data_IF_546618823653
#
_entry.id   IF_546618823653
#
_cell.length_a   1.000
_cell.length_b   1.000
_cell.length_c   1.000
_cell.angle_alpha   90.00
_cell.angle_beta   90.00
_cell.angle_gamma   90.00
#
_symmetry.space_group_name_H-M   'P 1'
#
loop_
_entity.id
_entity.type
_entity.pdbx_description
1 polymer ?
#
# COMPACT_ATOMS: atom_id res chain seq x y z
N UNK A 1 12.90 3.81 -15.09
CA UNK A 1 11.73 4.30 -14.65
C UNK A 1 12.88 6.00 -14.17
N UNK A 2 12.69 6.61 -14.63
CA UNK A 2 13.58 7.90 -14.88
C UNK A 2 12.40 9.06 -14.32
N UNK A 3 11.19 9.13 -14.17
CA UNK A 3 9.88 10.22 -13.56
C UNK A 3 9.86 9.99 -12.17
N UNK A 4 9.60 11.35 -11.99
CA UNK A 4 9.54 11.39 -9.91
C UNK A 4 8.42 11.16 -9.76
N UNK A 5 7.80 9.93 -8.97
CA UNK A 5 6.52 9.63 -8.28
C UNK A 5 6.01 10.63 -7.63
N UNK A 6 4.87 11.20 -7.89
CA UNK A 6 4.26 12.14 -7.04
C UNK A 6 3.25 11.48 -5.81
N UNK A 7 3.77 11.95 -4.53
CA UNK A 7 3.35 10.96 -3.36
C UNK A 7 2.05 11.95 -2.53
N UNK A 8 2.59 13.50 -2.62
CA UNK A 8 1.56 14.47 -1.70
C UNK A 8 2.39 16.00 -2.58
N UNK A 9 1.69 16.89 -2.08
CA UNK A 9 1.48 18.15 -2.43
C UNK A 9 1.79 19.25 -0.67
N UNK A 10 2.62 20.02 -1.17
CA UNK A 10 2.59 20.85 0.41
C UNK A 10 2.65 22.21 -0.48
N UNK A 11 1.59 22.96 -0.57
CA UNK A 11 0.90 23.75 -1.00
C UNK A 11 1.15 24.03 -2.75
N UNK A 12 2.00 24.69 -3.12
CA UNK A 12 2.34 24.93 -4.62
C UNK A 12 3.52 23.93 -4.72
N UNK A 13 4.25 22.87 -3.55
CA UNK A 13 5.21 22.23 -4.34
C UNK A 13 4.89 21.19 -3.92
N UNK A 14 5.50 20.14 -5.00
CA UNK A 14 5.12 18.91 -5.36
C UNK A 14 6.34 18.10 -4.64
N UNK A 15 5.77 16.57 -4.08
CA UNK A 15 6.64 16.18 -3.21
C UNK A 15 6.14 14.87 -3.68
N UNK A 16 7.39 14.09 -4.07
CA UNK A 16 7.62 13.51 -5.23
C UNK A 16 8.93 12.26 -4.09
N UNK A 17 8.93 10.54 -5.29
CA UNK A 17 10.08 10.10 -4.90
C UNK A 17 10.80 9.53 -5.89
N UNK A 18 11.97 9.60 -6.03
CA UNK A 18 12.62 9.00 -7.20
C UNK A 18 13.04 7.98 -7.28
N UNK A 19 12.21 6.86 -8.35
CA UNK A 19 12.27 5.56 -8.29
C UNK A 19 14.31 5.32 -8.39
N UNK A 20 14.85 5.15 -9.05
CA UNK A 20 16.28 5.27 -8.70
C UNK A 20 16.96 4.99 -7.02
N UNK A 21 15.92 5.93 -6.21
CA UNK A 21 16.25 6.20 -4.64
C UNK A 21 15.30 5.19 -3.86
N UNK A 22 13.99 4.76 -4.41
CA UNK A 22 13.01 4.17 -3.57
C UNK A 22 13.61 2.97 -2.89
N UNK A 23 14.79 2.48 -2.90
CA UNK A 23 15.22 0.90 -2.25
C UNK A 23 15.38 1.32 -0.68
N UNK A 24 14.98 1.98 -0.17
CA UNK A 24 14.95 2.62 0.99
C UNK A 24 13.75 2.45 2.22
N UNK A 25 14.19 2.24 3.16
CA UNK A 25 13.17 1.99 4.17
C UNK A 25 12.39 3.28 4.15
N UNK A 26 10.87 3.48 4.64
CA UNK A 26 10.50 5.27 5.05
C UNK A 26 9.10 4.75 6.31
N UNK A 27 8.99 5.97 6.79
CA UNK A 27 7.96 6.08 7.78
C UNK A 27 6.56 7.04 7.15
N UNK A 28 5.73 6.31 7.33
CA UNK A 28 4.56 7.17 7.12
C UNK A 28 4.00 7.50 8.71
N UNK A 29 3.95 8.92 9.18
CA UNK A 29 3.51 8.70 10.76
C UNK A 29 2.51 9.79 10.53
N UNK A 30 1.22 9.77 11.73
CA UNK A 30 0.43 10.89 11.83
C UNK A 30 -0.62 10.22 13.05
N UNK A 31 -1.53 10.98 12.78
CA UNK A 31 -2.82 11.13 14.02
C UNK A 31 -3.64 10.09 13.27
N UNK A 32 -4.72 9.41 13.70
CA UNK A 32 -5.69 8.80 12.93
C UNK A 32 -6.34 10.03 11.85
N UNK A 33 -6.87 9.75 10.48
CA UNK A 33 -7.29 10.31 10.20
C UNK A 33 -6.51 11.25 9.58
N UNK A 34 -5.61 11.58 9.24
CA UNK A 34 -4.43 12.12 8.91
C UNK A 34 -4.10 11.92 7.14
N UNK A 35 -4.58 10.41 6.96
CA UNK A 35 -4.28 9.87 5.27
C UNK A 35 -3.06 9.44 5.10
N UNK A 36 -2.90 8.73 6.41
CA UNK A 36 -1.79 7.70 6.38
C UNK A 36 -1.64 6.89 5.29
N UNK A 37 -2.96 5.95 5.47
CA UNK A 37 -3.66 4.93 4.76
C UNK A 37 -4.04 5.39 2.91
N UNK A 38 -4.15 6.75 3.18
CA UNK A 38 -4.47 7.26 1.26
C UNK A 38 -2.60 7.36 1.01
N UNK A 39 -1.80 7.84 1.75
CA UNK A 39 -0.31 7.88 1.62
C UNK A 39 0.53 6.80 0.76
N UNK A 40 -0.18 5.83 1.56
CA UNK A 40 0.22 4.22 1.46
C UNK A 40 -0.58 3.65 0.26
N UNK A 41 -1.40 3.93 -0.35
CA UNK A 41 -2.47 3.60 -1.27
C UNK A 41 -1.47 4.46 -2.53
N UNK A 42 -1.42 5.37 -2.02
CA UNK A 42 -0.85 6.41 -4.22
C UNK A 42 0.57 5.92 -4.16
N UNK A 43 1.40 5.90 -2.88
CA UNK A 43 2.72 5.12 -3.38
C UNK A 43 2.35 3.78 -3.77
N UNK A 44 1.49 2.52 -3.28
CA UNK A 44 1.59 1.20 -3.81
C UNK A 44 0.92 1.63 -5.44
N UNK A 45 -0.09 2.38 -5.49
CA UNK A 45 -0.58 2.73 -6.99
C UNK A 45 0.24 3.30 -8.27
N UNK A 46 1.33 4.26 -7.63
CA UNK A 46 2.54 4.79 -8.38
C UNK A 46 3.39 3.70 -8.91
N UNK A 47 3.96 2.43 -7.84
CA UNK A 47 4.89 1.58 -8.03
C UNK A 47 4.24 1.09 -9.00
N UNK A 48 2.74 0.24 -8.85
CA UNK A 48 1.91 -0.81 -9.68
C UNK A 48 2.50 -0.23 -11.17
N UNK A 49 1.85 0.94 -11.37
CA UNK A 49 1.55 1.85 -12.41
C UNK A 49 3.13 1.85 -13.40
N UNK A 50 3.65 2.07 -12.48
CA UNK A 50 5.33 1.85 -13.30
C UNK A 50 5.84 0.98 -13.21
N UNK A 51 5.16 -0.56 -13.03
CA UNK A 51 5.34 -2.03 -13.31
C UNK A 51 6.29 -2.74 -12.30
N UNK A 52 6.11 -1.87 -11.15
CA UNK A 52 6.73 -2.45 -9.75
C UNK A 52 5.99 -2.85 -9.15
N UNK A 53 6.32 -4.30 -8.93
CA UNK A 53 5.19 -5.59 -7.93
C UNK A 53 5.18 -4.70 -6.21
N UNK A 54 4.10 -4.51 -5.88
CA UNK A 54 3.72 -4.17 -4.34
C UNK A 54 3.32 -5.51 -3.43
N UNK A 55 3.82 -5.22 -2.32
CA UNK A 55 3.37 -6.03 -1.39
C UNK A 55 2.70 -5.01 0.15
N UNK A 56 1.65 -6.08 0.43
CA UNK A 56 0.84 -4.82 1.37
C UNK A 56 0.52 -5.99 2.32
N UNK A 57 0.96 -5.43 3.38
CA UNK A 57 -0.03 -6.66 5.10
C UNK A 57 -1.53 -5.63 4.97
N UNK A 58 -2.08 -6.07 5.13
CA UNK A 58 -3.86 -5.50 5.46
C UNK A 58 -4.78 -5.95 6.87
N UNK A 59 -4.32 -5.47 7.31
CA UNK A 59 -5.28 -6.10 9.10
C UNK A 59 -6.37 -5.70 9.18
N UNK A 60 -7.10 -4.35 9.00
CA UNK A 60 -8.16 -4.12 8.74
C UNK A 60 -9.01 -4.25 7.31
N UNK A 61 -8.47 -4.13 6.36
CA UNK A 61 -9.21 -4.51 4.71
C UNK A 61 -9.22 -3.37 4.15
N UNK A 62 -8.79 -1.81 4.61
CA UNK A 62 -8.36 -0.86 4.24
C UNK A 62 -8.01 -0.65 2.68
N UNK A 63 -7.10 -1.59 2.41
CA UNK A 63 -6.29 -1.45 0.56
C UNK A 63 -7.18 -2.13 -0.01
N UNK A 64 -8.35 -3.17 0.16
CA UNK A 64 -8.51 -4.01 -0.57
C UNK A 64 -9.61 -3.23 -1.97
N UNK A 65 -9.99 -2.07 -1.63
CA UNK A 65 -10.41 -1.05 -2.58
C UNK A 65 -9.42 -0.93 -3.79
N UNK A 66 -8.51 -0.95 -3.63
CA UNK A 66 -7.57 -0.89 -4.89
C UNK A 66 -7.97 -1.22 -6.11
N UNK A 67 -8.20 -2.76 -5.84
CA UNK A 67 -8.90 -3.67 -6.79
C UNK A 67 -9.65 -2.96 -7.71
N UNK A 68 -10.53 -1.76 -7.07
CA UNK A 68 -12.05 -1.79 -7.52
C UNK A 68 -11.55 -0.05 -8.38
N UNK A 69 -12.62 -0.06 -9.62
CA UNK A 69 -12.71 1.34 -10.40
C UNK A 69 -13.25 2.26 -9.26
N UNK A 70 -12.07 3.17 -8.71
CA UNK A 70 -13.21 4.48 -7.55
C UNK A 70 -13.98 5.49 -8.84
N UNK A 71 -14.58 6.10 -7.97
CA UNK A 71 -15.27 7.15 -8.49
C UNK A 71 -16.32 8.02 -7.55
N UNK A 72 -17.54 8.91 -8.13
CA UNK A 72 -18.08 9.29 -6.94
C UNK A 72 -17.83 9.85 -6.00
N UNK A 73 -16.69 10.43 -5.31
CA UNK A 73 -16.30 10.64 -3.92
C UNK A 73 -16.13 11.79 -4.02
N UNK A 74 -17.44 12.80 -3.44
CA UNK A 74 -17.30 14.47 -3.72
C UNK A 74 -15.98 15.16 -2.89
N UNK A 75 -15.78 14.48 -1.63
CA UNK A 75 -14.25 14.67 -0.84
C UNK A 75 -13.28 14.41 -1.97
N UNK A 76 -12.84 13.24 -2.68
CA UNK A 76 -11.99 12.89 -3.58
C UNK A 76 -11.66 14.23 -4.61
N UNK A 77 -12.67 14.51 -5.14
CA UNK A 77 -12.87 15.61 -6.23
C UNK A 77 -12.49 16.84 -6.08
N UNK A 78 -13.05 17.05 -4.83
CA UNK A 78 -12.81 18.66 -3.97
C UNK A 78 -10.79 18.78 -4.04
N UNK A 79 -10.39 17.27 -3.18
CA UNK A 79 -9.29 17.79 -3.08
C UNK A 79 -8.52 17.50 -4.12
N UNK A 80 -9.10 16.61 -5.64
CA UNK A 80 -8.24 16.44 -7.08
C UNK A 80 -8.05 18.53 -7.58
N UNK A 81 -9.44 19.25 -7.18
CA UNK A 81 -9.48 20.58 -7.64
C UNK A 81 -8.41 20.99 -6.06
N UNK A 82 -8.44 21.05 -5.24
CA UNK A 82 -7.99 22.37 -4.49
C UNK A 82 -6.31 21.73 -4.52
N UNK A 83 -5.60 20.51 -4.75
CA UNK A 83 -4.51 20.22 -5.18
C UNK A 83 -4.11 20.36 -6.80
N UNK A 84 -5.49 20.61 -7.53
CA UNK A 84 -4.51 21.06 -8.92
C UNK A 84 -4.14 19.32 -9.50
N UNK A 85 -4.35 18.77 -9.26
CA UNK A 85 -3.82 17.27 -9.70
C UNK A 85 -4.26 17.38 -11.14
N UNK A 86 -3.11 17.22 -11.79
CA UNK A 86 -3.34 17.05 -13.60
C UNK A 86 -3.82 15.77 -13.92
N UNK A 87 -4.06 15.44 -14.71
CA UNK A 87 -4.26 14.13 -15.31
C UNK A 87 -4.83 12.75 -14.31
N UNK A 88 -5.40 13.06 -13.33
CA UNK A 88 -5.92 12.62 -12.26
C UNK A 88 -7.01 12.00 -12.97
N UNK A 89 -7.15 10.45 -12.95
CA UNK A 89 -8.42 9.28 -13.38
C UNK A 89 -8.53 8.24 -12.57
N UNK A 90 -9.79 8.13 -12.41
CA UNK A 90 -9.71 6.38 -11.51
C UNK A 90 -9.52 5.54 -12.12
N UNK A 91 -9.05 4.59 -11.39
CA UNK A 91 -8.53 3.39 -11.94
C UNK A 91 -8.64 2.24 -10.77
N UNK A 92 -8.31 0.94 -11.55
CA UNK A 92 -8.27 -0.23 -10.60
C UNK A 92 -6.91 -1.05 -10.86
N UNK A 93 -5.97 -1.41 -9.75
CA UNK A 93 -4.69 -1.90 -9.65
C UNK A 93 -4.96 -3.35 -10.09
N UNK A 94 -3.92 -3.99 -10.35
CA UNK A 94 -3.99 -5.61 -10.74
C UNK A 94 -3.98 -6.27 -9.50
N UNK A 95 -4.60 -6.56 -8.83
CA UNK A 95 -4.51 -6.94 -7.49
C UNK A 95 -4.73 -8.29 -7.19
N UNK A 96 -3.69 -9.35 -6.75
CA UNK A 96 -3.75 -10.89 -6.23
C UNK A 96 -4.30 -10.60 -4.87
N UNK A 97 -5.45 -11.15 -3.80
CA UNK A 97 -5.44 -10.85 -2.44
C UNK A 97 -4.34 -12.78 -2.17
N UNK A 98 -4.03 -12.54 -0.75
CA UNK A 98 -3.89 -13.64 0.32
C UNK A 98 -4.28 -13.63 1.53
N UNK A 99 -5.28 -14.50 1.68
CA UNK A 99 -5.67 -15.15 3.19
C UNK A 99 -5.61 -16.02 3.42
N UNK A 100 -4.75 -15.83 5.17
CA UNK A 100 -4.46 -17.28 5.86
C UNK A 100 -5.40 -17.91 5.78
N UNK A 101 -6.65 -17.60 6.06
CA UNK A 101 -7.86 -18.38 6.39
C UNK A 101 -8.61 -18.72 5.11
N UNK A 102 -8.31 -18.53 3.77
CA UNK A 102 -8.35 -18.81 2.75
C UNK A 102 -9.80 -18.73 2.07
N UNK A 103 -10.58 -17.17 2.94
CA UNK A 103 -12.13 -16.67 2.47
C UNK A 103 -12.01 -16.23 1.50
N UNK A 104 -11.16 -15.15 1.81
CA UNK A 104 -11.44 -13.83 0.45
C UNK A 104 -10.20 -13.81 -0.40
N UNK A 105 -9.08 -15.18 -0.07
CA UNK A 105 -8.31 -14.72 -1.31
C UNK A 105 -7.20 -15.98 -1.58
N UNK A 106 -6.40 -16.22 -1.73
CA UNK A 106 -5.36 -17.37 -1.91
C UNK A 106 -5.04 -17.62 -0.98
N UNK A 107 -5.04 -19.09 -0.29
CA UNK A 107 -4.70 -19.30 0.71
C UNK A 107 -3.07 -19.73 1.03
N UNK A 108 -2.76 -18.30 2.43
CA UNK A 108 -1.39 -18.39 2.25
C UNK A 108 -1.02 -19.75 3.70
N UNK A 109 -0.18 -20.61 3.15
CA UNK A 109 0.14 -21.69 4.27
C UNK A 109 1.57 -21.83 4.16
N UNK A 110 2.35 -22.50 5.04
CA UNK A 110 3.76 -22.79 5.08
C UNK A 110 3.70 -24.40 5.93
N UNK A 111 4.32 -24.97 5.41
CA UNK A 111 4.93 -26.46 6.50
C UNK A 111 5.85 -25.89 7.84
N UNK A 112 5.22 -26.89 8.53
CA UNK A 112 6.43 -26.45 9.76
C UNK A 112 7.75 -26.54 9.75
N UNK A 113 8.48 -27.70 8.73
CA UNK A 113 9.27 -27.34 8.16
C UNK A 113 9.98 -26.08 7.48
N UNK A 114 9.18 -25.64 6.61
CA UNK A 114 9.53 -24.09 5.87
C UNK A 114 9.66 -23.31 7.25
N UNK A 115 8.81 -23.14 7.95
CA UNK A 115 8.87 -22.44 8.73
C UNK A 115 10.12 -22.37 10.28
N UNK A 116 10.51 -23.30 10.37
CA UNK A 116 11.79 -23.71 11.44
C UNK A 116 11.35 -23.33 12.82
N UNK A 117 12.55 -23.98 13.63
CA UNK A 117 12.05 -23.94 14.57
C UNK A 117 12.27 -22.28 15.44
N UNK A 118 12.65 -21.67 15.04
CA UNK A 118 12.86 -19.93 15.54
C UNK A 118 11.00 -19.66 15.76
N UNK A 119 10.92 -19.39 14.17
CA UNK A 119 9.45 -18.81 13.99
C UNK A 119 8.28 -19.60 14.96
N UNK A 120 8.73 -21.27 15.05
CA UNK A 120 7.71 -21.81 15.52
C UNK A 120 7.61 -21.63 17.36
N UNK A 121 8.67 -21.76 17.66
CA UNK A 121 8.88 -21.32 18.89
C UNK A 121 8.46 -19.80 19.31
N UNK A 122 8.16 -18.74 18.55
CA UNK A 122 7.67 -17.21 18.60
C UNK A 122 6.35 -17.82 18.70
N UNK A 123 5.64 -17.88 17.69
CA UNK A 123 4.67 -18.65 17.41
C UNK A 123 3.92 -19.13 18.63
N UNK A 124 4.13 -20.19 19.19
CA UNK A 124 4.08 -20.91 20.35
C UNK A 124 4.29 -20.21 21.72
N UNK A 125 5.22 -19.12 21.35
CA UNK A 125 5.44 -18.63 23.07
C UNK A 125 6.06 -19.13 24.06
N UNK A 126 6.74 -20.12 22.98
CA UNK A 126 8.28 -20.88 23.98
C UNK A 126 9.22 -20.03 24.25
N UNK A 127 9.77 -19.61 25.54
CA UNK A 127 10.52 -19.06 26.06
C UNK A 127 11.75 -19.56 25.29
N UNK A 128 12.87 -19.18 25.59
CA UNK A 128 14.55 -19.55 25.26
C UNK A 128 14.60 -20.35 26.39
N UNK A 129 14.89 -21.75 26.35
CA UNK A 129 15.27 -22.74 27.38
C UNK A 129 16.86 -22.72 27.30
#
# INVERSE_FOLDING_TARGET
MTEPLLIAKAGKIDLAILPRMANRHGLIAGATGTGKTVTLQTLAESFSRAGVPVFMADVKGDLSGMSYLGGGNAKIEARVKELKLEGFVYGACPVTFWDVFGVKGHPVRTTVAEMGPLLLARMLNLNDV
#
